data_IF_760049355997
#
_entry.id   IF_760049355997
#
_cell.length_a   1.000
_cell.length_b   1.000
_cell.length_c   1.000
_cell.angle_alpha   90.00
_cell.angle_beta   90.00
_cell.angle_gamma   90.00
#
_symmetry.space_group_name_H-M   'P 1'
#
loop_
_entity.id
_entity.type
_entity.pdbx_description
1 polymer ?
#
# COMPACT_ATOMS: atom_id res chain seq x y z
N UNK A 1 19.93 61.27 -31.41
CA UNK A 1 21.44 61.38 -32.11
C UNK A 1 21.38 59.77 -32.37
N UNK A 2 20.74 59.27 -33.41
CA UNK A 2 20.86 57.42 -33.88
C UNK A 2 20.56 56.46 -33.07
N UNK A 3 19.32 56.05 -33.32
CA UNK A 3 18.47 54.97 -34.13
C UNK A 3 19.36 53.86 -34.29
N UNK A 4 19.00 52.73 -34.01
CA UNK A 4 19.48 51.06 -34.50
C UNK A 4 18.40 50.64 -34.20
N UNK A 5 17.52 50.17 -35.18
CA UNK A 5 17.17 48.93 -36.36
C UNK A 5 16.58 47.70 -35.62
N UNK A 6 14.99 47.79 -35.38
CA UNK A 6 15.20 46.02 -35.44
C UNK A 6 15.30 45.01 -36.25
N UNK A 7 16.34 44.23 -36.19
CA UNK A 7 15.69 42.79 -37.05
C UNK A 7 14.72 41.57 -36.39
N UNK A 8 13.70 42.47 -37.15
CA UNK A 8 12.59 40.87 -37.12
C UNK A 8 13.51 39.53 -37.75
N UNK A 9 13.95 38.59 -37.01
CA UNK A 9 13.76 37.20 -37.84
C UNK A 9 12.29 36.18 -37.71
N UNK A 10 12.25 35.97 -38.65
CA UNK A 10 11.17 34.62 -39.05
C UNK A 10 11.09 33.42 -38.71
N UNK A 11 11.03 33.24 -37.64
CA UNK A 11 10.54 31.67 -37.49
C UNK A 11 9.46 30.66 -38.00
N UNK A 12 10.03 30.73 -39.47
CA UNK A 12 9.22 29.67 -40.40
C UNK A 12 8.54 28.30 -39.24
N UNK A 13 7.09 28.49 -39.26
CA UNK A 13 6.29 27.29 -38.41
C UNK A 13 6.70 26.09 -40.04
N UNK A 14 6.83 25.37 -39.97
CA UNK A 14 6.69 24.23 -40.66
C UNK A 14 5.36 23.38 -40.15
N UNK A 15 4.79 23.25 -40.94
CA UNK A 15 3.44 22.07 -40.83
C UNK A 15 3.76 20.62 -40.82
N UNK A 16 3.83 19.95 -39.80
CA UNK A 16 3.33 18.68 -39.73
C UNK A 16 2.30 18.47 -40.15
N UNK A 17 1.89 18.00 -41.13
CA UNK A 17 1.04 17.16 -41.28
C UNK A 17 1.28 15.17 -41.53
N UNK A 18 0.17 15.14 -40.66
CA UNK A 18 -0.01 13.38 -40.91
C UNK A 18 -0.71 13.29 -39.70
N UNK A 19 -1.94 13.31 -39.86
CA UNK A 19 -2.89 12.22 -39.52
C UNK A 19 -2.18 10.41 -39.01
N UNK A 20 -3.02 10.42 -37.82
CA UNK A 20 -3.45 9.03 -37.60
C UNK A 20 -4.45 8.91 -36.15
N UNK A 21 -5.78 9.31 -36.08
CA UNK A 21 -6.56 9.01 -34.74
C UNK A 21 -6.68 7.76 -34.93
N UNK A 22 -5.72 7.10 -34.20
CA UNK A 22 -5.81 5.81 -33.28
C UNK A 22 -5.82 6.73 -32.07
N UNK A 23 -7.24 6.63 -31.30
CA UNK A 23 -7.40 7.32 -30.28
C UNK A 23 -6.62 5.91 -29.32
N UNK A 24 -5.10 6.03 -29.02
CA UNK A 24 -4.59 5.42 -28.24
C UNK A 24 -5.13 5.90 -26.68
N UNK A 25 -5.93 5.12 -26.18
CA UNK A 25 -6.28 5.23 -24.43
C UNK A 25 -4.87 5.95 -24.03
N UNK A 26 -5.14 7.18 -23.10
CA UNK A 26 -3.49 7.35 -22.25
C UNK A 26 -3.02 6.24 -21.56
N UNK A 27 -1.58 6.16 -21.77
CA UNK A 27 -1.19 4.79 -20.68
C UNK A 27 -1.55 5.29 -18.96
N UNK A 28 -1.63 6.50 -18.75
CA UNK A 28 -2.23 6.77 -17.47
C UNK A 28 -3.53 6.04 -17.27
N UNK A 29 -4.09 6.18 -18.03
CA UNK A 29 -6.01 5.51 -17.62
C UNK A 29 -5.65 3.80 -18.20
N UNK A 30 -5.29 3.45 -18.96
CA UNK A 30 -4.53 2.09 -19.05
C UNK A 30 -4.09 1.77 -17.41
N UNK A 31 -2.58 1.99 -17.03
CA UNK A 31 -2.44 1.72 -15.99
C UNK A 31 -3.13 2.27 -14.98
N UNK A 32 -4.85 2.51 -14.57
CA UNK A 32 -5.88 2.60 -13.39
C UNK A 32 -6.52 2.00 -13.69
N UNK A 33 -6.73 1.30 -14.84
CA UNK A 33 -7.92 0.06 -14.93
C UNK A 33 -7.04 -0.89 -14.61
N UNK A 34 -5.98 -1.55 -15.18
CA UNK A 34 -5.07 -2.24 -14.50
C UNK A 34 -4.85 -2.38 -12.85
N UNK A 35 -4.76 -1.39 -12.01
CA UNK A 35 -4.85 -1.26 -10.99
C UNK A 35 -6.13 -1.79 -10.40
N UNK A 36 -6.94 -1.08 -10.63
CA UNK A 36 -8.28 -1.37 -10.38
C UNK A 36 -8.24 -2.81 -10.73
N UNK A 37 -7.98 -3.51 -12.05
CA UNK A 37 -8.47 -4.77 -12.12
C UNK A 37 -7.33 -5.82 -10.90
N UNK A 38 -6.47 -5.30 -10.63
CA UNK A 38 -5.33 -5.86 -9.73
C UNK A 38 -6.07 -6.09 -8.60
N UNK A 39 -6.49 -4.97 -7.93
CA UNK A 39 -7.19 -5.22 -6.56
C UNK A 39 -8.47 -5.73 -6.27
N UNK A 40 -9.32 -5.43 -7.53
CA UNK A 40 -10.47 -6.70 -7.98
C UNK A 40 -10.62 -7.68 -8.02
N UNK A 41 -8.86 -8.37 -8.94
CA UNK A 41 -8.96 -9.84 -8.79
C UNK A 41 -8.53 -10.61 -7.30
N UNK A 42 -7.70 -9.54 -6.49
CA UNK A 42 -7.20 -9.79 -4.96
C UNK A 42 -8.54 -10.20 -4.32
N UNK A 43 -9.47 -9.26 -4.20
CA UNK A 43 -10.37 -9.04 -3.63
C UNK A 43 -12.08 -9.72 -4.57
N UNK A 44 -11.57 -10.34 -5.31
CA UNK A 44 -12.34 -11.52 -6.02
C UNK A 44 -12.08 -12.78 -5.96
N UNK A 45 -10.82 -13.21 -5.99
CA UNK A 45 -9.54 -14.30 -5.65
C UNK A 45 -10.27 -14.49 -4.26
N UNK A 46 -10.10 -13.45 -3.48
CA UNK A 46 -10.25 -13.58 -1.62
C UNK A 46 -12.23 -13.84 -1.75
N UNK A 47 -13.18 -13.16 -2.14
CA UNK A 47 -14.06 -13.66 -1.86
C UNK A 47 -14.95 -14.83 -2.37
N UNK A 48 -14.34 -15.25 -3.56
CA UNK A 48 -14.24 -16.89 -4.10
C UNK A 48 -13.62 -17.85 -3.43
N UNK A 49 -12.28 -17.15 -2.36
CA UNK A 49 -12.27 -18.70 -1.35
C UNK A 49 -12.59 -18.50 -0.46
N UNK A 50 -13.63 -17.37 0.10
CA UNK A 50 -14.15 -17.62 1.08
C UNK A 50 -15.53 -17.90 0.78
N UNK A 51 -16.42 -17.99 -0.55
CA UNK A 51 -17.38 -18.62 -0.89
C UNK A 51 -17.20 -20.19 -1.10
N UNK A 52 -15.96 -20.32 -1.75
CA UNK A 52 -15.69 -21.73 -1.67
C UNK A 52 -15.25 -22.60 -0.45
N UNK A 53 -14.92 -21.94 0.80
CA UNK A 53 -14.81 -22.58 1.72
C UNK A 53 -16.16 -22.67 2.53
N UNK A 54 -16.78 -21.35 2.42
CA UNK A 54 -18.52 -21.63 3.08
C UNK A 54 -18.85 -22.68 2.06
N UNK A 55 -19.16 -23.24 1.02
CA UNK A 55 -19.78 -24.18 0.51
C UNK A 55 -19.41 -25.58 0.45
N UNK A 56 -17.70 -25.27 0.84
CA UNK A 56 -17.38 -27.16 0.80
C UNK A 56 -17.40 -27.45 2.34
N UNK A 57 -17.80 -26.34 3.27
CA UNK A 57 -17.42 -26.54 4.93
C UNK A 57 -19.11 -26.79 5.18
N UNK A 58 -20.03 -26.86 4.54
CA UNK A 58 -21.58 -27.07 4.43
C UNK A 58 -21.84 -28.93 4.62
N UNK A 59 -20.78 -29.51 4.63
CA UNK A 59 -20.94 -30.89 5.39
C UNK A 59 -21.16 -31.04 6.54
N UNK A 60 -20.86 -30.44 7.85
CA UNK A 60 -21.69 -30.06 8.98
C UNK A 60 -22.67 -29.59 8.88
N UNK A 61 -23.47 -30.19 10.05
CA UNK A 61 -25.09 -29.20 9.99
C UNK A 61 -24.64 -28.22 11.00
N UNK A 62 -24.76 -26.77 10.46
CA UNK A 62 -24.55 -25.62 11.19
C UNK A 62 -25.96 -25.21 12.07
N UNK A 63 -25.89 -25.66 13.03
CA UNK A 63 -27.21 -25.75 13.72
C UNK A 63 -27.74 -23.92 14.24
N UNK A 64 -26.73 -23.06 13.95
CA UNK A 64 -26.85 -21.96 14.44
C UNK A 64 -25.62 -20.60 13.96
N UNK A 65 -25.63 -19.64 13.65
CA UNK A 65 -24.78 -18.19 13.11
C UNK A 65 -24.18 -18.29 14.75
N UNK A 66 -24.37 -18.67 15.80
CA UNK A 66 -23.24 -18.83 17.33
C UNK A 66 -22.45 -19.90 17.15
N UNK A 67 -23.03 -20.49 16.62
CA UNK A 67 -21.87 -22.21 16.27
C UNK A 67 -20.60 -22.22 15.16
N UNK A 68 -21.02 -20.85 14.33
CA UNK A 68 -20.05 -21.08 13.08
C UNK A 68 -19.18 -20.08 13.61
N UNK A 69 -19.82 -18.63 14.63
CA UNK A 69 -18.87 -17.52 14.96
C UNK A 69 -17.96 -18.01 16.40
N UNK A 70 -18.65 -18.81 17.13
CA UNK A 70 -18.04 -19.94 18.20
C UNK A 70 -17.30 -20.64 18.28
N UNK A 71 -17.51 -21.87 16.89
CA UNK A 71 -16.79 -22.85 16.89
C UNK A 71 -15.05 -22.69 16.47
N UNK A 72 -14.33 -23.21 17.72
CA UNK A 72 -12.91 -22.53 17.15
C UNK A 72 -12.35 -23.94 16.94
N UNK A 73 -13.14 -25.16 16.32
CA UNK A 73 -12.71 -26.19 16.18
C UNK A 73 -12.73 -26.81 14.85
N UNK A 74 -13.60 -26.37 13.64
CA UNK A 74 -13.66 -26.53 12.96
C UNK A 74 -13.23 -25.27 11.74
N UNK A 75 -12.92 -25.64 10.58
CA UNK A 75 -12.50 -25.42 9.46
C UNK A 75 -13.04 -24.18 8.97
N UNK A 76 -13.39 -22.94 9.70
CA UNK A 76 -13.91 -22.02 9.48
C UNK A 76 -12.21 -20.75 9.53
N UNK A 77 -12.25 -19.79 8.42
CA UNK A 77 -11.62 -18.87 9.21
C UNK A 77 -11.93 -18.11 10.14
N UNK A 78 -10.73 -17.56 11.59
CA UNK A 78 -11.90 -16.93 12.42
C UNK A 78 -11.84 -16.30 12.64
N UNK A 79 -13.21 -15.29 13.78
CA UNK A 79 -13.46 -14.13 13.13
C UNK A 79 -12.71 -12.68 13.14
N UNK A 80 -11.85 -13.17 13.71
CA UNK A 80 -10.59 -11.81 14.14
C UNK A 80 -9.95 -11.63 12.62
N UNK A 81 -9.84 -13.02 11.81
CA UNK A 81 -8.85 -12.83 10.46
C UNK A 81 -10.28 -11.94 9.53
N UNK A 82 -11.45 -12.80 9.53
CA UNK A 82 -12.33 -11.98 8.74
C UNK A 82 -12.73 -10.31 9.21
N UNK A 83 -13.14 -10.39 10.33
CA UNK A 83 -12.67 -8.63 10.42
C UNK A 83 -11.25 -7.76 10.04
N UNK A 84 -10.10 -8.46 10.07
CA UNK A 84 -9.17 -8.04 9.44
C UNK A 84 -9.32 -7.54 8.23
N UNK A 85 -10.06 -8.66 7.22
CA UNK A 85 -9.87 -8.52 5.78
C UNK A 85 -10.93 -7.32 5.69
N UNK A 86 -11.91 -7.41 5.94
CA UNK A 86 -13.23 -6.18 6.20
C UNK A 86 -12.17 -4.89 6.14
N UNK A 87 -11.40 -4.66 7.61
CA UNK A 87 -10.88 -3.45 7.57
C UNK A 87 -10.00 -2.66 6.72
N UNK A 88 -8.88 -4.28 5.73
CA UNK A 88 -8.18 -4.27 4.30
C UNK A 88 -9.18 -3.78 2.99
N UNK A 89 -10.21 -3.91 3.06
CA UNK A 89 -10.89 -3.62 1.82
C UNK A 89 -11.29 -2.60 2.34
N UNK A 90 -11.57 -2.03 3.33
CA UNK A 90 -12.26 -0.93 3.33
C UNK A 90 -10.92 0.78 3.51
N UNK A 91 -10.04 -0.16 3.70
CA UNK A 91 -8.57 0.64 3.92
C UNK A 91 -8.06 0.97 2.17
N UNK A 92 -8.06 -0.51 1.47
CA UNK A 92 -7.81 -0.48 -0.26
C UNK A 92 -9.18 0.55 -1.09
N UNK A 93 -10.47 0.91 -0.49
CA UNK A 93 -11.27 1.43 -1.11
C UNK A 93 -11.04 3.03 -0.97
N UNK A 94 -10.36 3.04 0.18
CA UNK A 94 -10.15 4.68 0.84
C UNK A 94 -8.59 5.29 -0.18
N UNK A 95 -8.25 3.80 -0.01
CA UNK A 95 -6.92 4.38 -1.08
C UNK A 95 -7.36 4.41 -2.87
N UNK A 96 -7.83 4.02 -3.38
CA UNK A 96 -8.19 3.79 -4.33
C UNK A 96 -8.64 5.54 -4.81
N UNK A 97 -9.74 5.87 -3.94
CA UNK A 97 -10.58 7.34 -3.64
C UNK A 97 -9.60 8.21 -3.67
N UNK A 98 -8.69 8.40 -2.77
CA UNK A 98 -7.77 8.77 -2.40
C UNK A 98 -6.71 9.05 -3.42
N UNK A 99 -6.14 8.42 -4.03
CA UNK A 99 -5.42 8.30 -5.32
C UNK A 99 -5.69 8.99 -6.32
N UNK A 100 -7.34 9.13 -6.69
CA UNK A 100 -6.83 9.71 -7.69
C UNK A 100 -6.87 11.89 -7.50
N UNK A 101 -6.53 12.10 -6.45
CA UNK A 101 -6.48 13.36 -6.26
C UNK A 101 -4.76 13.59 -6.37
N UNK A 102 -3.97 12.77 -6.76
CA UNK A 102 -2.37 12.48 -7.05
C UNK A 102 -1.74 13.44 -8.30
N UNK A 103 -1.09 14.43 -8.22
CA UNK A 103 -0.49 15.15 -8.82
C UNK A 103 -0.19 14.70 -10.00
N UNK A 104 0.26 15.37 -11.10
CA UNK A 104 1.22 14.69 -12.28
C UNK A 104 2.71 14.09 -11.98
N UNK A 105 3.24 13.22 -12.38
CA UNK A 105 4.41 12.67 -11.75
C UNK A 105 5.45 13.00 -12.83
N UNK A 106 6.58 13.90 -13.29
CA UNK A 106 7.68 14.24 -13.74
C UNK A 106 8.48 13.01 -13.79
N UNK A 107 8.74 12.39 -13.11
CA UNK A 107 9.71 10.91 -13.14
C UNK A 107 9.58 9.66 -12.24
N UNK A 108 9.62 8.86 -12.24
CA UNK A 108 9.26 7.77 -11.49
C UNK A 108 10.20 6.36 -11.78
N UNK A 109 9.91 5.89 -10.92
CA UNK A 109 10.77 4.74 -11.09
C UNK A 109 10.18 3.11 -12.43
N UNK A 110 11.55 2.36 -12.36
CA UNK A 110 10.88 1.91 -13.60
C UNK A 110 10.02 0.74 -12.97
N UNK A 111 9.30 0.29 -13.79
CA UNK A 111 7.73 -0.86 -14.03
C UNK A 111 8.71 -2.17 -13.31
N UNK A 112 9.62 -2.69 -13.73
CA UNK A 112 10.28 -4.03 -13.10
C UNK A 112 10.43 -3.32 -11.02
N UNK A 113 10.85 -2.85 -10.78
CA UNK A 113 10.77 -2.14 -9.74
C UNK A 113 9.81 -2.17 -8.64
N UNK A 114 9.08 -1.25 -9.29
CA UNK A 114 7.37 -1.42 -8.52
C UNK A 114 6.57 -2.68 -8.53
N UNK A 115 6.88 -3.50 -10.35
CA UNK A 115 6.42 -4.93 -10.18
C UNK A 115 7.01 -6.38 -9.06
N UNK A 116 8.23 -5.77 -8.65
CA UNK A 116 9.00 -6.69 -7.56
C UNK A 116 8.05 -6.07 -6.22
N UNK A 117 8.05 -4.82 -5.89
CA UNK A 117 7.19 -4.35 -4.65
C UNK A 117 5.96 -4.69 -4.46
N UNK A 118 5.05 -5.05 -5.64
CA UNK A 118 3.80 -5.10 -5.57
C UNK A 118 3.70 -7.32 -5.44
N UNK A 119 4.78 -7.53 -6.25
CA UNK A 119 4.66 -9.21 -5.84
C UNK A 119 4.81 -9.40 -4.23
N UNK A 120 6.24 -8.80 -3.62
CA UNK A 120 6.96 -8.81 -2.68
C UNK A 120 5.47 -8.52 -1.67
N UNK A 121 4.89 -7.44 -1.14
CA UNK A 121 3.59 -7.19 -0.64
C UNK A 121 2.27 -8.09 -0.95
N UNK A 122 2.21 -8.56 -2.27
CA UNK A 122 1.04 -9.40 -2.23
C UNK A 122 1.28 -10.93 -1.91
N UNK A 123 2.16 -11.20 -2.04
CA UNK A 123 2.93 -12.78 -1.64
C UNK A 123 2.94 -12.24 0.38
N UNK A 124 3.12 -11.41 1.01
CA UNK A 124 3.14 -11.20 1.97
C UNK A 124 1.67 -11.11 2.42
N UNK A 125 0.73 -10.41 1.56
CA UNK A 125 -0.55 -10.62 2.28
C UNK A 125 -1.16 -11.53 2.10
N UNK A 126 -0.63 -12.69 1.19
CA UNK A 126 -1.34 -13.65 1.20
C UNK A 126 -0.56 -14.89 2.15
N UNK A 127 0.44 -14.83 2.58
CA UNK A 127 0.99 -15.39 3.79
C UNK A 127 0.51 -15.08 4.89
N UNK A 128 -0.12 -13.42 5.40
CA UNK A 128 -0.45 -13.53 6.59
C UNK A 128 -2.10 -13.64 6.36
N UNK A 129 -2.94 -13.45 5.62
CA UNK A 129 -4.23 -14.30 6.07
C UNK A 129 -4.71 -15.70 5.42
N UNK A 130 -3.90 -16.39 5.18
CA UNK A 130 -4.18 -17.71 4.65
C UNK A 130 -3.17 -18.40 5.22
N UNK A 131 -3.79 -19.58 5.32
CA UNK A 131 -2.98 -20.65 6.39
C UNK A 131 -2.37 -21.54 5.72
N UNK A 132 -1.41 -21.88 5.16
CA UNK A 132 -0.10 -22.51 4.47
C UNK A 132 -0.05 -23.93 4.91
N UNK A 133 -0.18 -25.16 4.33
CA UNK A 133 -0.03 -26.54 5.23
C UNK A 133 0.96 -26.45 5.44
N UNK A 134 1.56 -27.15 6.71
CA UNK A 134 3.10 -27.19 7.13
C UNK A 134 4.12 -26.14 8.02
N UNK A 135 2.84 -24.99 7.24
CA UNK A 135 3.11 -23.31 8.11
C UNK A 135 2.16 -23.47 9.54
N UNK A 136 1.63 -24.25 9.83
CA UNK A 136 0.39 -23.89 10.82
C UNK A 136 0.89 -23.68 12.44
N UNK A 137 1.88 -24.19 12.70
CA UNK A 137 2.50 -23.86 14.02
C UNK A 137 2.11 -22.70 14.63
N UNK A 138 2.04 -22.44 15.69
CA UNK A 138 1.61 -21.33 16.88
C UNK A 138 2.78 -21.13 17.50
N UNK A 139 3.24 -19.87 17.08
CA UNK A 139 4.39 -18.86 17.95
C UNK A 139 3.25 -18.54 19.51
N UNK A 140 1.67 -18.04 18.93
CA UNK A 140 1.15 -17.49 19.92
C UNK A 140 0.00 -18.01 20.22
N UNK A 141 -0.29 -17.69 21.94
CA UNK A 141 -1.84 -18.73 21.98
C UNK A 141 -3.04 -18.39 21.45
N UNK A 142 -4.20 -19.37 21.05
CA UNK A 142 -5.06 -19.16 20.51
C UNK A 142 -6.06 -18.19 21.53
N UNK A 143 -5.67 -17.08 21.87
CA UNK A 143 -6.77 -15.96 23.07
C UNK A 143 -7.32 -15.55 22.41
N UNK A 144 -9.01 -15.42 23.04
CA UNK A 144 -9.55 -13.90 22.36
C UNK A 144 -9.01 -12.21 22.74
N UNK A 145 -8.26 -12.54 23.68
CA UNK A 145 -7.57 -11.25 24.40
C UNK A 145 -6.23 -10.93 22.77
N UNK A 146 -5.66 -11.49 22.54
CA UNK A 146 -4.99 -11.20 21.65
C UNK A 146 -5.39 -10.94 20.21
N UNK A 147 -6.55 -11.90 19.83
CA UNK A 147 -7.31 -11.31 18.68
C UNK A 147 -7.65 -9.80 18.93
N UNK A 148 -8.18 -9.20 20.17
CA UNK A 148 -9.07 -7.97 20.30
C UNK A 148 -7.62 -7.02 20.03
N UNK A 149 -6.37 -7.62 20.90
CA UNK A 149 -5.16 -6.56 20.93
C UNK A 149 -4.58 -6.67 18.96
N UNK A 150 -4.58 -7.46 18.34
CA UNK A 150 -4.26 -7.56 17.42
C UNK A 150 -5.15 -6.40 16.48
N UNK A 151 -6.82 -6.42 16.57
CA UNK A 151 -7.54 -5.97 15.83
C UNK A 151 -7.05 -3.97 16.35
N UNK A 152 -7.50 -4.12 17.53
CA UNK A 152 -6.80 -3.04 17.94
C UNK A 152 -5.32 -2.15 17.23
N UNK A 153 -4.66 -2.88 17.20
CA UNK A 153 -2.96 -2.49 16.27
C UNK A 153 -3.15 -1.98 15.19
N UNK A 154 -4.15 -3.04 14.33
CA UNK A 154 -4.22 -3.06 12.94
C UNK A 154 -5.39 -1.50 12.63
N UNK A 155 -6.17 -1.82 13.00
CA UNK A 155 -7.13 -0.54 13.44
C UNK A 155 -6.34 1.08 13.50
N UNK A 156 -5.64 1.10 14.79
CA UNK A 156 -4.59 2.15 15.03
C UNK A 156 -4.06 2.37 13.73
N UNK A 157 -2.75 1.50 13.06
CA UNK A 157 -2.06 1.94 12.22
C UNK A 157 -2.90 1.81 11.07
N UNK A 158 -3.60 1.39 10.24
CA UNK A 158 -4.74 1.61 9.62
C UNK A 158 -5.04 3.12 9.60
N UNK A 159 -5.30 3.60 10.40
CA UNK A 159 -5.63 5.32 10.64
C UNK A 159 -4.73 6.19 10.66
N UNK A 160 -3.23 5.98 11.42
CA UNK A 160 -1.89 6.39 11.12
C UNK A 160 -1.72 6.25 9.79
N UNK A 161 -1.88 5.80 8.83
CA UNK A 161 -1.63 5.48 7.39
C UNK A 161 -2.65 6.14 6.51
N UNK A 162 -3.87 6.29 6.82
CA UNK A 162 -4.88 7.44 6.49
C UNK A 162 -4.31 8.67 6.61
N UNK A 163 -4.43 9.15 7.91
CA UNK A 163 -4.03 10.22 8.97
C UNK A 163 -2.65 11.07 7.82
N UNK A 164 -1.31 10.44 7.72
CA UNK A 164 -0.40 10.42 6.76
C UNK A 164 -0.79 10.76 5.45
N UNK A 165 -1.70 10.03 4.36
CA UNK A 165 -1.99 10.01 3.88
C UNK A 165 -2.45 11.08 2.97
N UNK A 166 -3.35 11.91 4.15
CA UNK A 166 -4.09 13.17 4.07
C UNK A 166 -3.29 14.11 4.00
N UNK A 167 -2.26 14.49 4.83
CA UNK A 167 -1.44 15.53 4.41
C UNK A 167 -0.94 15.44 3.66
N UNK A 168 -0.13 14.51 3.23
CA UNK A 168 0.97 13.91 1.94
C UNK A 168 -0.09 14.85 0.83
N UNK A 169 -1.58 14.94 0.67
CA UNK A 169 -2.33 15.25 -0.48
C UNK A 169 -1.77 15.07 -1.70
N UNK A 170 -1.69 15.77 -2.61
CA UNK A 170 -1.78 16.19 -4.35
C UNK A 170 0.40 15.19 -4.21
N UNK A 171 1.04 15.24 -2.96
CA UNK A 171 2.22 14.91 -2.99
C UNK A 171 2.48 13.51 -3.36
N UNK A 172 1.46 12.95 -2.69
CA UNK A 172 1.65 11.26 -2.81
C UNK A 172 1.46 10.86 -4.02
N UNK A 173 2.54 9.64 -3.79
CA UNK A 173 2.41 8.92 -5.26
C UNK A 173 2.21 7.04 -4.73
N UNK A 174 1.65 6.29 -5.77
CA UNK A 174 1.86 4.49 -5.56
C UNK A 174 2.74 4.35 -5.69
N UNK A 175 3.60 5.12 -6.69
CA UNK A 175 4.83 4.51 -7.22
C UNK A 175 5.98 5.56 -6.91
N UNK A 176 7.29 5.42 -6.53
CA UNK A 176 8.23 6.32 -6.39
C UNK A 176 8.43 6.98 -6.95
N UNK A 177 7.79 8.58 -7.04
CA UNK A 177 8.20 9.25 -8.57
C UNK A 177 8.04 10.49 -7.69
N UNK A 178 9.36 12.12 -8.57
CA UNK A 178 9.35 13.20 -8.51
C UNK A 178 7.78 13.98 -8.62
N UNK A 179 7.35 14.63 -8.25
CA UNK A 179 5.78 15.51 -8.23
C UNK A 179 6.06 16.96 -8.97
N UNK A 180 5.50 17.21 -9.81
CA UNK A 180 5.36 18.88 -10.27
C UNK A 180 4.79 19.81 -8.75
N UNK A 181 5.80 20.27 -8.44
CA UNK A 181 6.19 21.62 -7.64
C UNK A 181 6.03 20.96 -5.95
N UNK A 182 6.76 19.64 -6.27
CA UNK A 182 6.51 18.68 -4.70
C UNK A 182 6.72 19.26 -3.77
N UNK A 183 6.44 18.95 -2.43
CA UNK A 183 6.58 20.01 -1.46
C UNK A 183 7.27 18.86 -0.32
N UNK A 184 7.96 19.45 0.37
CA UNK A 184 9.01 18.11 1.98
C UNK A 184 8.12 18.49 2.73
N UNK A 185 6.98 17.56 3.34
CA UNK A 185 5.86 17.51 4.17
C UNK A 185 6.35 16.88 5.50
N UNK A 186 6.80 18.07 6.44
CA UNK A 186 7.46 17.43 7.80
C UNK A 186 6.29 17.67 9.00
N UNK A 187 5.23 17.97 9.04
CA UNK A 187 4.17 17.81 9.72
C UNK A 187 2.96 16.76 10.54
N UNK A 188 2.94 16.77 11.16
CA UNK A 188 1.95 15.78 11.88
C UNK A 188 2.91 14.43 12.39
N UNK A 189 2.75 12.98 11.62
CA UNK A 189 2.97 11.73 11.94
C UNK A 189 4.46 12.33 11.27
N UNK A 190 4.31 12.86 9.68
CA UNK A 190 6.35 12.75 9.20
C UNK A 190 7.33 13.52 10.30
N UNK A 191 6.63 14.47 11.67
CA UNK A 191 7.26 14.91 12.24
C UNK A 191 8.35 13.57 13.17
N UNK A 192 8.17 12.58 13.31
CA UNK A 192 8.33 11.68 14.12
C UNK A 192 8.67 10.14 13.24
N UNK A 193 8.14 10.58 12.06
CA UNK A 193 8.90 9.31 11.32
C UNK A 193 8.86 9.80 9.64
N UNK A 194 9.81 9.21 8.82
CA UNK A 194 10.03 9.95 7.88
C UNK A 194 8.33 9.30 6.80
N UNK A 195 8.52 8.12 7.29
CA UNK A 195 7.68 6.77 6.51
C UNK A 195 6.34 6.81 7.03
N UNK A 196 5.58 7.57 7.43
CA UNK A 196 4.33 7.10 8.53
C UNK A 196 3.34 6.50 7.95
N UNK A 197 3.56 6.32 6.66
CA UNK A 197 2.36 5.30 5.36
C UNK A 197 2.84 4.54 5.84
N UNK A 198 4.17 3.43 5.89
CA UNK A 198 4.78 2.47 5.86
C UNK A 198 4.73 2.16 7.24
N UNK A 199 4.98 2.75 7.97
CA UNK A 199 5.00 2.16 9.91
C UNK A 199 3.18 1.83 10.02
N UNK A 200 2.24 2.53 9.40
CA UNK A 200 1.26 2.54 9.18
C UNK A 200 0.84 1.04 8.78
N UNK A 201 1.40 0.64 7.34
CA UNK A 201 1.07 -0.58 6.92
C UNK A 201 1.83 -1.75 7.73
N UNK A 202 2.64 -1.81 8.31
CA UNK A 202 3.84 -2.77 8.71
C UNK A 202 3.01 -2.90 10.20
N UNK A 203 2.56 -1.86 11.07
CA UNK A 203 1.82 -1.80 12.07
C UNK A 203 0.67 -2.92 12.09
N UNK A 204 -0.15 -2.04 11.29
CA UNK A 204 -1.27 -3.15 10.46
C UNK A 204 -0.97 -4.79 10.54
N UNK A 205 -0.39 -4.66 9.77
CA UNK A 205 0.52 -6.39 9.15
C UNK A 205 0.71 -6.98 10.65
N UNK A 206 1.64 -6.17 11.43
CA UNK A 206 2.20 -6.89 12.98
C UNK A 206 0.68 -7.27 13.38
N UNK A 207 -0.56 -7.01 13.56
CA UNK A 207 -1.71 -6.61 13.96
C UNK A 207 -2.12 -8.07 13.59
N UNK A 208 -2.36 -7.78 12.19
CA UNK A 208 -2.67 -9.66 11.63
C UNK A 208 -2.01 -10.37 11.87
N UNK A 209 -0.62 -10.43 12.14
CA UNK A 209 0.25 -11.49 12.09
C UNK A 209 -0.21 -12.17 13.86
N UNK A 210 -0.40 -11.33 15.06
CA UNK A 210 -1.07 -11.45 16.14
C UNK A 210 -2.31 -12.20 16.27
N UNK A 211 -3.38 -11.78 15.55
CA UNK A 211 -4.41 -12.35 15.35
C UNK A 211 -4.32 -13.64 14.45
N UNK A 212 -4.03 -13.78 14.21
CA UNK A 212 -3.29 -15.41 13.73
C UNK A 212 -2.38 -15.80 14.19
N UNK A 213 -1.27 -15.71 15.13
CA UNK A 213 -0.54 -16.50 15.93
C UNK A 213 0.22 -17.60 15.45
N UNK A 214 0.31 -17.92 13.90
CA UNK A 214 0.38 -18.92 12.97
C UNK A 214 1.74 -18.48 12.55
N UNK A 215 2.95 -19.48 12.56
CA UNK A 215 4.08 -19.15 11.61
C UNK A 215 4.30 -18.58 10.32
N UNK A 216 3.00 -18.96 9.23
CA UNK A 216 2.72 -18.65 8.00
C UNK A 216 3.02 -16.83 8.12
N UNK A 217 2.18 -16.15 9.20
CA UNK A 217 1.78 -15.25 9.39
C UNK A 217 2.77 -14.20 9.62
N UNK A 218 3.16 -14.76 10.35
CA UNK A 218 5.01 -14.24 10.77
C UNK A 218 5.91 -14.25 9.65
N UNK A 219 6.02 -15.11 8.77
CA UNK A 219 6.78 -15.26 7.65
C UNK A 219 6.16 -14.01 6.63
N UNK A 220 5.18 -13.71 6.28
CA UNK A 220 4.12 -12.51 5.82
C UNK A 220 5.00 -11.21 6.42
N UNK A 221 4.83 -11.30 7.35
CA UNK A 221 4.98 -9.65 8.28
C UNK A 221 6.59 -9.94 7.66
N UNK A 222 7.31 -10.82 8.12
CA UNK A 222 9.12 -10.45 8.00
C UNK A 222 9.39 -10.04 6.01
N UNK A 223 8.41 -11.02 5.44
CA UNK A 223 8.49 -10.52 3.79
C UNK A 223 7.63 -9.12 3.70
N UNK A 224 7.17 -8.28 4.33
CA UNK A 224 6.28 -7.33 4.17
C UNK A 224 7.05 -5.86 4.90
N UNK A 225 8.24 -6.30 5.95
CA UNK A 225 9.38 -5.53 6.02
C UNK A 225 10.06 -5.62 5.32
N UNK A 226 10.88 -6.32 4.84
CA UNK A 226 11.69 -6.35 3.26
C UNK A 226 11.14 -5.54 2.33
N UNK A 227 10.31 -5.86 1.89
CA UNK A 227 9.41 -5.14 0.86
C UNK A 227 9.31 -4.00 0.97
N UNK A 228 8.92 -3.46 1.79
CA UNK A 228 8.51 -1.93 2.50
C UNK A 228 10.42 -1.11 2.72
N UNK A 229 11.64 -2.06 3.46
CA UNK A 229 12.47 -1.40 3.55
C UNK A 229 13.64 -1.41 2.34
N UNK A 230 12.95 -2.42 1.35
CA UNK A 230 13.42 -2.29 -0.30
C UNK A 230 12.64 -0.57 -0.45
N UNK A 231 11.69 -0.60 -0.67
CA UNK A 231 10.67 0.74 -1.14
C UNK A 231 11.34 1.97 -0.41
N UNK A 232 11.47 2.06 0.64
CA UNK A 232 11.94 3.03 1.57
C UNK A 232 13.31 3.50 0.68
N UNK A 233 14.32 2.63 0.72
CA UNK A 233 16.18 2.97 0.02
C UNK A 233 15.77 3.62 -1.08
N UNK A 234 15.06 3.01 -2.06
CA UNK A 234 14.48 3.45 -3.46
C UNK A 234 13.90 5.05 -2.89
N UNK A 235 12.62 4.91 -2.74
CA UNK A 235 12.25 6.63 -2.23
C UNK A 235 13.13 7.67 -1.50
N UNK A 236 13.68 7.47 -0.93
CA UNK A 236 15.04 8.16 0.20
C UNK A 236 15.70 8.86 -0.84
N UNK A 237 16.51 7.51 -1.97
CA UNK A 237 17.04 8.06 -3.22
C UNK A 237 16.31 9.00 -4.23
N UNK A 238 15.16 8.90 -4.23
CA UNK A 238 14.68 9.75 -5.31
C UNK A 238 14.47 10.96 -4.36
N UNK A 239 13.78 11.30 -3.19
CA UNK A 239 13.80 12.48 -2.44
C UNK A 239 15.02 13.04 -1.85
N UNK A 240 16.56 12.86 -1.83
CA UNK A 240 17.16 13.20 -1.55
C UNK A 240 18.01 13.81 -3.08
N UNK A 241 17.46 13.74 -4.24
CA UNK A 241 17.77 14.18 -5.24
C UNK A 241 17.07 15.18 -5.63
N UNK A 242 15.81 15.22 -4.90
CA UNK A 242 14.68 16.35 -4.83
C UNK A 242 14.94 17.27 -4.46
N UNK A 243 15.37 17.59 -2.94
CA UNK A 243 15.32 18.39 -1.99
C UNK A 243 16.34 18.69 -1.21
N UNK A 244 17.38 17.77 -1.64
CA UNK A 244 19.29 18.47 -1.77
C UNK A 244 19.32 17.87 -0.13
N UNK A 245 19.70 19.16 0.47
CA UNK A 245 20.51 19.10 1.58
C UNK A 245 19.34 19.32 2.94
N UNK A 246 18.13 20.05 2.02
CA UNK A 246 16.96 19.70 3.32
C UNK A 246 16.43 18.46 3.55
N UNK A 247 16.55 17.22 2.66
CA UNK A 247 15.92 16.06 3.40
C UNK A 247 17.25 15.20 3.78
N UNK A 248 18.58 15.77 3.74
CA UNK A 248 19.76 15.01 4.63
C UNK A 248 19.52 15.74 5.96
N UNK A 249 19.13 17.13 5.94
CA UNK A 249 19.01 17.80 7.33
C UNK A 249 17.60 16.78 7.79
N UNK A 250 16.77 16.59 7.42
CA UNK A 250 15.48 15.63 7.72
C UNK A 250 15.49 14.36 8.38
N UNK A 251 16.66 13.59 7.21
CA UNK A 251 17.09 12.01 7.61
C UNK A 251 17.93 12.15 8.99
N UNK A 252 18.73 13.35 8.99
CA UNK A 252 19.61 13.36 9.78
C UNK A 252 18.71 13.24 11.92
N UNK A 253 17.65 14.28 11.94
CA UNK A 253 16.60 14.55 12.60
C UNK A 253 15.48 13.50 13.42
N UNK A 254 14.83 12.45 11.85
CA UNK A 254 13.42 12.04 12.15
C UNK A 254 13.85 10.65 11.49
N UNK A 255 13.52 9.41 12.33
CA UNK A 255 13.73 8.05 12.17
C UNK A 255 12.92 7.60 10.98
N UNK A 256 13.14 6.45 10.17
CA UNK A 256 12.43 6.42 8.83
C UNK A 256 11.10 5.99 8.92
N UNK A 257 11.11 4.77 10.32
CA UNK A 257 10.35 3.81 10.96
C UNK A 257 9.87 4.15 11.78
N UNK A 258 10.47 4.29 12.60
CA UNK A 258 10.32 3.78 14.28
C UNK A 258 11.08 4.78 14.81
N UNK A 259 9.81 5.78 15.92
CA UNK A 259 10.88 7.03 16.54
C UNK A 259 11.67 6.73 17.20
N UNK A 260 13.51 7.23 16.81
CA UNK A 260 14.28 7.34 17.66
C UNK A 260 14.93 5.70 17.75
N UNK A 261 14.34 4.70 16.70
CA UNK A 261 15.27 3.55 16.37
C UNK A 261 15.82 3.63 15.11
N UNK A 262 14.83 3.96 14.22
CA UNK A 262 15.01 4.17 12.15
C UNK A 262 14.87 5.21 11.76
#
# INVERSE_FOLDING_TARGET
>A
MQEITERSSSLTRIPICGTNNGMAIPLEKRNSRLRTLLSWTVAGAFVGALWARLRHGAGTSIHSWHDFVLSREHAGFPLGILISIVLLVLFSLYWEVAAKDAADTKTQESRASRGIHLTLVTAAQLLLLFPIPGLRARFLPNATALTLIGLVIEAAFLLLAVWARQLLGRNWSGAVAIKVDQALIRSGPYNFVRHPIYSGMLGAYLGIAIISGEVHALLGLILACFAYWRKIRIEEQYLSTVFGSAYVDYQAHVSALIPGVL
#
